data_IF_389292659893
#
_entry.id   IF_389292659893
#
_cell.length_a   1.000
_cell.length_b   1.000
_cell.length_c   1.000
_cell.angle_alpha   90.00
_cell.angle_beta   90.00
_cell.angle_gamma   90.00
#
_symmetry.space_group_name_H-M   'P 1'
#
loop_
_entity.id
_entity.type
_entity.pdbx_description
1 polymer ?
#
# COMPACT_ATOMS: atom_id res chain seq x y z
N UNK A 1 -1.99 3.50 4.64
CA UNK A 1 -0.75 3.41 5.17
C UNK A 1 -0.08 2.13 5.45
N UNK A 2 0.74 1.67 4.33
CA UNK A 2 1.30 0.22 4.67
C UNK A 2 2.59 0.78 5.90
N UNK A 3 2.46 0.66 6.89
CA UNK A 3 3.81 0.53 7.73
C UNK A 3 4.91 -0.72 7.92
N UNK A 4 4.53 -1.98 7.63
CA UNK A 4 5.18 -3.05 7.82
C UNK A 4 4.64 -4.67 7.63
N UNK A 5 5.78 -5.59 8.00
CA UNK A 5 4.73 -6.70 8.27
C UNK A 5 5.82 -7.55 9.54
N UNK A 6 5.02 -8.23 10.26
CA UNK A 6 5.33 -9.04 11.33
C UNK A 6 5.49 -10.51 10.78
N UNK A 7 6.99 -11.27 11.29
CA UNK A 7 6.48 -12.66 10.76
C UNK A 7 6.93 -13.50 9.71
N UNK A 8 6.94 -12.46 8.61
CA UNK A 8 6.33 -13.20 7.37
C UNK A 8 7.04 -14.41 7.31
N UNK A 9 6.28 -15.41 6.87
CA UNK A 9 7.16 -16.61 6.66
C UNK A 9 8.34 -16.78 5.49
N UNK A 10 9.12 -17.60 5.82
CA UNK A 10 10.40 -17.47 5.65
C UNK A 10 10.93 -19.09 5.00
N UNK A 11 11.09 -19.18 3.43
CA UNK A 11 11.69 -20.42 3.58
C UNK A 11 13.41 -20.53 3.23
N UNK A 12 13.77 -21.59 4.24
CA UNK A 12 15.09 -22.19 4.27
C UNK A 12 15.97 -21.95 2.91
N UNK A 13 15.18 -21.87 2.26
CA UNK A 13 16.18 -21.92 0.43
C UNK A 13 16.34 -20.57 -0.14
N UNK A 14 15.46 -19.43 0.49
CA UNK A 14 16.14 -18.42 -0.15
C UNK A 14 16.85 -17.97 0.69
N UNK A 15 17.95 -16.75 0.28
CA UNK A 15 18.41 -15.68 0.78
C UNK A 15 17.76 -14.90 1.57
N UNK A 16 18.13 -13.83 2.23
CA UNK A 16 17.64 -12.61 2.83
C UNK A 16 16.16 -12.02 1.80
N UNK A 17 14.94 -12.14 2.49
CA UNK A 17 13.82 -12.04 1.71
C UNK A 17 13.95 -10.27 1.32
N UNK A 18 13.27 -9.53 0.01
CA UNK A 18 12.95 -8.46 -0.59
C UNK A 18 11.70 -8.27 -0.61
N UNK A 19 11.07 -8.53 0.28
CA UNK A 19 9.67 -8.27 0.70
C UNK A 19 8.63 -6.94 -0.22
N UNK A 20 7.95 -7.02 -1.12
CA UNK A 20 6.65 -5.55 -1.01
C UNK A 20 5.04 -6.11 -1.20
N UNK A 21 4.65 -5.30 -0.48
CA UNK A 21 3.14 -5.40 -0.12
C UNK A 21 2.58 -4.81 -1.56
N UNK A 22 1.46 -5.33 -2.16
CA UNK A 22 0.53 -5.34 -3.40
C UNK A 22 -0.94 -4.75 -2.12
N UNK A 23 -1.33 -3.64 -2.78
CA UNK A 23 -2.54 -3.35 -2.17
C UNK A 23 -3.98 -3.64 -3.39
N UNK A 24 -5.20 -3.81 -3.19
CA UNK A 24 -6.04 -3.92 -4.18
C UNK A 24 -7.37 -3.83 -3.61
N UNK A 25 -8.23 -2.83 -4.45
CA UNK A 25 -9.59 -2.38 -3.53
C UNK A 25 -10.36 -1.85 -5.04
N UNK A 26 -11.53 -2.90 -5.20
CA UNK A 26 -12.06 -3.36 -6.36
C UNK A 26 -11.16 -2.98 -7.52
N UNK A 27 -10.67 -2.43 -8.43
CA UNK A 27 -10.12 -1.54 -9.70
C UNK A 27 -8.82 -1.55 -9.34
N UNK A 28 -8.64 -0.87 -8.58
CA UNK A 28 -7.24 0.19 -8.71
C UNK A 28 -6.11 -0.96 -7.55
N UNK A 29 -5.28 -1.47 -8.19
CA UNK A 29 -4.27 -1.71 -7.41
C UNK A 29 -2.16 -0.92 -7.06
N UNK A 30 -2.17 -1.55 -6.39
CA UNK A 30 -0.39 -0.37 -5.94
C UNK A 30 -0.09 -1.05 -5.75
N UNK A 31 1.65 -1.21 -5.20
CA UNK A 31 2.09 -1.87 -4.86
C UNK A 31 3.59 -0.83 -3.82
N UNK A 32 3.97 -1.03 -2.64
CA UNK A 32 5.07 -0.57 -2.22
C UNK A 32 6.31 -1.13 -2.81
N UNK A 33 7.25 0.11 -2.34
CA UNK A 33 8.77 -0.14 -3.03
C UNK A 33 9.11 -1.27 -2.53
N UNK A 34 9.84 -2.38 -2.74
CA UNK A 34 10.92 -3.16 -2.25
C UNK A 34 11.55 -3.11 -1.44
N UNK A 35 11.53 -3.62 -0.31
CA UNK A 35 12.22 -3.74 1.05
C UNK A 35 13.50 -4.52 0.59
N UNK A 36 14.59 -4.12 0.11
CA UNK A 36 15.52 -4.89 -0.29
C UNK A 36 16.46 -5.62 1.20
N UNK A 37 16.79 -7.00 1.09
CA UNK A 37 17.35 -7.50 2.50
C UNK A 37 16.56 -7.17 4.17
N UNK A 38 15.35 -7.16 3.44
CA UNK A 38 13.93 -6.74 4.56
C UNK A 38 13.74 -7.88 5.59
N UNK A 39 13.85 -9.34 4.96
CA UNK A 39 13.86 -10.16 5.73
C UNK A 39 12.43 -10.60 6.27
N UNK A 40 12.36 -11.13 7.57
CA UNK A 40 10.76 -11.50 8.04
C UNK A 40 10.33 -10.01 8.54
N UNK A 41 10.44 -8.69 8.76
CA UNK A 41 9.62 -8.19 9.51
C UNK A 41 10.20 -6.72 8.75
N UNK A 42 9.76 -6.43 7.58
CA UNK A 42 9.87 -5.23 6.65
C UNK A 42 9.18 -4.03 7.05
N UNK A 43 9.41 -3.10 6.86
CA UNK A 43 9.00 -1.66 6.81
C UNK A 43 8.83 -1.10 5.49
N UNK A 44 8.20 -0.44 5.58
CA UNK A 44 7.36 0.30 4.17
C UNK A 44 7.17 1.76 4.41
N UNK A 45 6.52 2.39 5.10
CA UNK A 45 5.44 3.63 5.46
C UNK A 45 5.03 4.18 4.37
N UNK A 46 4.55 3.21 3.69
CA UNK A 46 4.29 3.59 2.26
C UNK A 46 2.53 4.63 2.58
N UNK A 47 2.08 5.60 1.54
CA UNK A 47 0.88 5.96 1.60
C UNK A 47 0.46 6.02 0.35
N UNK A 48 -1.04 5.25 0.00
CA UNK A 48 -1.83 5.20 -0.75
C UNK A 48 -3.21 5.60 -0.27
N UNK A 49 -3.56 6.28 -1.21
CA UNK A 49 -5.16 7.23 -1.46
C UNK A 49 -6.31 6.42 -2.12
N UNK A 50 -7.29 6.08 -2.31
CA UNK A 50 -8.46 5.92 -2.68
C UNK A 50 -9.60 6.49 -2.50
N UNK A 51 -10.15 6.35 -3.62
CA UNK A 51 -11.66 7.08 -3.33
C UNK A 51 -12.59 5.76 -2.92
N UNK A 52 -13.53 6.33 -1.72
CA UNK A 52 -14.59 4.75 -1.39
C UNK A 52 -15.47 4.60 -2.79
N UNK A 53 -15.11 3.40 -2.49
CA UNK A 53 -16.53 2.94 -3.66
C UNK A 53 -17.97 2.18 -2.71
N UNK A 54 -18.56 2.86 -2.95
CA UNK A 54 -20.43 2.46 -2.54
C UNK A 54 -20.38 0.49 -2.31
N UNK A 55 -20.73 0.10 -1.58
CA UNK A 55 -20.51 -1.22 -1.32
C UNK A 55 -19.70 -1.83 -1.56
N UNK A 56 -18.40 -1.78 -1.29
CA UNK A 56 -17.02 -2.37 -1.08
C UNK A 56 -16.46 -2.19 0.59
N UNK A 57 -16.33 -3.17 1.24
CA UNK A 57 -16.29 -2.86 2.49
C UNK A 57 -14.94 -3.83 2.80
N UNK A 58 -14.50 -4.33 1.82
CA UNK A 58 -13.30 -4.80 1.58
C UNK A 58 -11.60 -4.34 1.29
N UNK A 59 -10.90 -4.52 1.50
CA UNK A 59 -8.84 -4.17 0.87
C UNK A 59 -8.84 -5.80 0.77
N UNK A 60 -8.17 -6.05 -0.15
CA UNK A 60 -6.66 -7.14 -0.42
C UNK A 60 -5.92 -6.54 -0.43
N UNK A 61 -4.94 -7.70 0.38
CA UNK A 61 -3.65 -7.14 0.54
C UNK A 61 -2.82 -8.43 0.35
N UNK A 62 -1.82 -8.57 -0.16
CA UNK A 62 -0.80 -9.75 -0.90
C UNK A 62 0.84 -8.84 -0.63
N UNK A 63 1.31 -10.15 0.33
CA UNK A 63 3.18 -9.99 0.24
C UNK A 63 3.70 -10.56 -0.78
N UNK A 64 4.82 -10.19 -0.91
CA UNK A 64 5.68 -11.06 -2.15
C UNK A 64 7.13 -10.45 -1.92
N UNK A 65 7.81 -11.51 -2.22
CA UNK A 65 9.50 -11.89 -2.21
C UNK A 65 9.92 -11.36 -3.91
N UNK A 66 10.40 -10.55 -3.66
CA UNK A 66 11.05 -10.15 -5.01
C UNK A 66 12.31 -11.13 -5.29
N UNK A 67 12.74 -11.69 -6.31
CA UNK A 67 13.57 -12.21 -7.20
C UNK A 67 14.34 -11.85 -8.35
N UNK A 68 15.41 -11.41 -8.23
CA UNK A 68 16.29 -10.74 -9.30
C UNK A 68 16.40 -12.05 -10.94
N UNK A 69 15.84 -13.04 -11.02
CA UNK A 69 16.25 -13.94 -11.76
C UNK A 69 15.10 -15.08 -11.94
N UNK A 70 14.24 -14.76 -11.55
CA UNK A 70 12.57 -15.54 -11.59
C UNK A 70 12.03 -14.70 -11.14
N UNK A 71 10.47 -15.28 -11.45
CA UNK A 71 9.25 -14.93 -10.82
C UNK A 71 9.45 -14.70 -9.19
N UNK A 72 8.42 -13.79 -8.63
CA UNK A 72 8.69 -12.99 -7.51
C UNK A 72 7.61 -14.40 -6.84
N UNK A 73 8.40 -14.83 -5.44
CA UNK A 73 7.46 -15.68 -4.81
C UNK A 73 6.13 -15.21 -3.54
N UNK A 74 4.99 -15.53 -4.10
CA UNK A 74 4.14 -14.84 -2.64
C UNK A 74 4.46 -15.78 -1.52
N UNK A 75 4.12 -14.96 -0.34
CA UNK A 75 4.04 -14.80 0.38
C UNK A 75 2.84 -15.27 1.46
N UNK A 76 2.03 -14.55 1.60
CA UNK A 76 0.55 -14.30 1.91
C UNK A 76 0.20 -12.91 1.71
N UNK A 77 -1.17 -13.43 2.18
CA UNK A 77 -2.35 -12.43 1.74
C UNK A 77 -3.62 -12.26 2.81
N UNK A 78 -4.40 -10.95 2.85
CA UNK A 78 -5.50 -11.23 3.73
C UNK A 78 -6.25 -9.99 3.21
N UNK A 79 -7.33 -10.24 4.07
CA UNK A 79 -8.50 -8.97 3.43
C UNK A 79 -9.08 -8.34 5.20
N UNK A 80 -8.84 -7.48 4.65
CA UNK A 80 -8.82 -6.35 5.58
C UNK A 80 -9.95 -5.47 5.63
N UNK A 81 -11.30 -5.38 6.34
CA UNK A 81 -12.40 -4.63 6.74
C UNK A 81 -12.37 -3.20 6.97
N UNK A 82 -12.73 -2.95 6.20
CA UNK A 82 -13.29 -1.40 6.12
C UNK A 82 -14.58 -0.62 7.15
N UNK A 83 -15.21 -1.68 7.81
CA UNK A 83 -16.26 -2.02 8.52
C UNK A 83 -15.57 0.01 9.66
N UNK A 84 -14.79 -0.42 10.24
CA UNK A 84 -13.99 -0.04 11.48
C UNK A 84 -13.24 1.52 11.12
N UNK A 85 -12.79 1.35 10.48
CA UNK A 85 -12.36 2.98 9.59
C UNK A 85 -13.39 4.01 8.78
N UNK A 86 -14.33 3.00 8.29
CA UNK A 86 -15.06 3.81 8.12
C UNK A 86 -16.23 4.67 9.02
N UNK A 87 -16.46 3.49 9.96
CA UNK A 87 -17.20 3.93 11.05
C UNK A 87 -15.98 5.16 12.01
N UNK A 88 -14.81 4.93 12.49
CA UNK A 88 -14.21 5.58 13.54
C UNK A 88 -13.62 6.61 13.03
N UNK A 89 -13.42 6.85 11.55
CA UNK A 89 -12.22 7.87 10.94
C UNK A 89 -11.07 7.22 10.66
N UNK A 90 -10.71 5.96 11.34
CA UNK A 90 -9.20 5.32 11.64
C UNK A 90 -9.19 4.16 11.95
N UNK A 91 -8.22 3.45 11.93
CA UNK A 91 -7.47 2.28 12.13
C UNK A 91 -6.23 2.15 11.61
N UNK A 92 -5.55 1.56 13.05
CA UNK A 92 -4.10 0.78 13.15
C UNK A 92 -4.45 -0.07 13.79
N UNK A 93 -4.32 -1.08 12.83
CA UNK A 93 -4.17 -2.60 13.14
C UNK A 93 -3.01 -3.49 12.36
N UNK A 94 -2.69 -4.59 12.81
CA UNK A 94 -2.13 -5.56 12.25
C UNK A 94 -2.96 -6.49 12.16
N UNK A 95 -2.93 -7.15 10.89
CA UNK A 95 -3.99 -8.32 10.31
C UNK A 95 -3.45 -9.71 9.71
N UNK A 96 -3.88 -10.92 9.69
CA UNK A 96 -3.32 -12.27 9.78
C UNK A 96 -3.03 -12.47 8.33
N UNK A 97 -2.20 -13.25 7.78
CA UNK A 97 -1.76 -13.36 6.31
C UNK A 97 -1.95 -15.31 6.47
N UNK A 98 -2.15 -15.45 5.45
CA UNK A 98 -2.23 -16.64 5.09
C UNK A 98 -1.80 -17.30 3.58
N UNK A 99 -0.94 -18.10 3.58
CA UNK A 99 -0.29 -18.52 2.55
C UNK A 99 -0.89 -19.16 1.36
N UNK A 100 -0.42 -19.34 0.35
CA UNK A 100 -1.33 -20.44 -0.95
C UNK A 100 -2.19 -21.75 -0.21
N UNK A 101 -1.24 -22.13 0.59
CA UNK A 101 -2.20 -23.31 1.37
C UNK A 101 -2.75 -23.33 2.60
N UNK A 102 -3.75 -21.86 2.67
CA UNK A 102 -4.71 -21.08 4.03
C UNK A 102 -3.33 -21.23 5.48
N UNK A 103 -2.34 -21.35 5.57
CA UNK A 103 -1.59 -21.50 6.70
C UNK A 103 -0.98 -20.20 7.09
N UNK A 104 -0.83 -19.93 8.21
CA UNK A 104 -0.39 -18.07 8.79
C UNK A 104 0.70 -18.31 8.09
N UNK A 105 1.29 -16.86 8.04
CA UNK A 105 2.25 -16.27 6.89
C UNK A 105 2.59 -15.23 7.22
N UNK A 106 2.26 -14.84 8.34
CA UNK A 106 2.71 -13.69 9.27
C UNK A 106 1.66 -12.69 9.15
N UNK A 107 1.97 -11.41 9.39
CA UNK A 107 0.71 -10.12 9.67
C UNK A 107 1.11 -8.73 8.95
N UNK A 108 0.46 -8.08 8.46
CA UNK A 108 0.45 -6.73 7.88
C UNK A 108 -0.29 -5.70 8.41
N UNK A 109 0.58 -4.31 8.99
CA UNK A 109 0.14 -2.98 10.03
C UNK A 109 0.24 -1.99 8.89
N UNK A 110 -0.97 -1.95 8.98
CA UNK A 110 -1.98 -0.64 8.86
C UNK A 110 -2.30 0.13 9.22
N UNK A 111 -1.97 1.43 8.98
CA UNK A 111 -2.80 2.52 9.23
C UNK A 111 -4.00 3.39 8.14
N UNK A 112 -4.98 3.53 8.71
CA UNK A 112 -6.03 3.83 7.66
C UNK A 112 -6.22 5.07 8.23
N UNK A 113 -7.10 6.20 7.46
CA UNK A 113 -7.72 7.22 7.79
C UNK A 113 -9.36 7.07 6.90
N UNK A 114 -10.18 7.89 7.17
CA UNK A 114 -11.00 8.11 6.46
C UNK A 114 -11.62 9.21 6.62
N UNK A 115 -11.55 10.07 5.56
CA UNK A 115 -12.64 11.58 5.27
C UNK A 115 -13.41 11.32 4.77
N UNK A 116 -14.65 12.52 4.97
CA UNK A 116 -15.73 12.34 3.84
C UNK A 116 -14.94 13.90 3.54
N UNK A 117 -14.63 14.29 1.70
CA UNK A 117 -14.85 15.28 1.54
C UNK A 117 -15.94 16.17 1.47
N UNK A 118 -16.64 17.02 3.02
CA UNK A 118 -16.90 17.78 3.09
C UNK A 118 -16.65 18.48 1.98
N UNK A 119 -17.51 19.74 1.20
CA UNK A 119 -16.96 20.52 0.80
C UNK A 119 -17.45 21.51 2.26
N UNK A 120 -15.62 21.70 2.42
CA UNK A 120 -15.69 23.00 2.59
C UNK A 120 -15.12 24.42 1.74
N UNK A 121 -16.76 25.13 1.62
CA UNK A 121 -16.30 26.08 0.98
C UNK A 121 -15.58 26.95 1.70
N UNK A 122 -14.34 27.20 1.09
CA UNK A 122 -13.18 28.07 1.28
C UNK A 122 -14.65 29.59 1.28
N UNK A 123 -14.34 30.19 2.32
CA UNK A 123 -14.99 32.07 1.82
C UNK A 123 -13.99 32.24 1.10
N UNK A 124 -14.45 32.50 -0.40
CA UNK A 124 -13.86 33.44 -1.40
C UNK A 124 -13.37 34.51 -0.35
N UNK A 125 -11.60 34.38 -0.23
CA UNK A 125 -10.26 35.44 -0.55
C UNK A 125 -10.06 35.86 -1.46
N UNK A 126 -10.49 37.20 -1.95
CA UNK A 126 -10.37 37.72 -3.20
C UNK A 126 -9.04 37.63 -3.89
N UNK A 127 -8.44 37.34 -5.06
CA UNK A 127 -6.86 37.16 -5.86
C UNK A 127 -6.44 38.23 -5.45
N UNK A 128 -4.84 38.22 -4.95
CA UNK A 128 -3.98 39.47 -6.02
C UNK A 128 -3.19 38.24 -6.92
N UNK A 129 -3.17 39.30 -7.92
CA UNK A 129 -2.25 38.94 -8.64
C UNK A 129 -1.24 38.50 -8.91
N UNK A 130 0.02 38.02 -9.46
CA UNK A 130 1.46 38.52 -10.41
C UNK A 130 2.03 36.71 -10.84
N UNK A 131 2.43 37.13 -11.96
CA UNK A 131 3.47 36.34 -12.97
C UNK A 131 3.90 34.85 -12.94
N UNK A 132 3.71 33.94 -14.01
CA UNK A 132 5.26 33.50 -14.54
C UNK A 132 5.27 32.10 -15.11
N UNK A 133 4.44 31.77 -15.90
CA UNK A 133 5.13 30.81 -16.62
C UNK A 133 4.73 29.47 -17.17
N UNK A 134 4.15 29.06 -18.25
CA UNK A 134 4.32 28.21 -18.68
C UNK A 134 4.12 26.52 -18.67
N UNK A 135 3.01 26.21 -19.91
CA UNK A 135 2.37 24.72 -20.17
C UNK A 135 3.43 24.08 -19.74
N UNK A 136 3.13 22.71 -19.08
CA UNK A 136 3.63 21.08 -19.11
C UNK A 136 2.58 20.44 -19.35
N UNK A 137 3.05 19.66 -20.62
CA UNK A 137 2.06 18.06 -20.98
C UNK A 137 2.21 16.78 -20.00
N UNK A 138 0.99 16.78 -19.98
CA UNK A 138 0.63 15.35 -19.38
C UNK A 138 1.75 14.08 -20.06
N UNK A 139 2.71 13.26 -19.40
CA UNK A 139 2.99 12.15 -20.41
C UNK A 139 2.15 11.41 -19.46
N UNK A 140 1.49 10.45 -20.85
CA UNK A 140 1.25 8.98 -20.99
C UNK A 140 2.75 8.37 -19.91
N UNK A 141 2.64 7.68 -19.07
CA UNK A 141 3.01 6.01 -19.39
C UNK A 141 2.52 5.01 -18.48
N UNK A 142 2.19 4.06 -19.06
CA UNK A 142 2.72 2.37 -18.70
C UNK A 142 3.62 1.91 -18.31
N UNK A 143 4.03 1.39 -17.47
CA UNK A 143 4.85 0.56 -16.90
C UNK A 143 4.81 0.64 -15.10
N UNK A 144 4.61 -0.66 -14.91
CA UNK A 144 4.74 -1.58 -13.51
C UNK A 144 6.60 -1.40 -13.19
N UNK A 145 7.11 -0.52 -12.93
CA UNK A 145 8.78 -0.69 -12.46
C UNK A 145 8.75 0.75 -12.18
N UNK A 146 8.49 0.97 -10.56
CA UNK A 146 9.25 2.23 -9.80
C UNK A 146 10.32 1.08 -9.09
N UNK A 147 11.12 1.25 -9.12
CA UNK A 147 12.08 0.90 -8.45
C UNK A 147 13.14 2.04 -7.42
N UNK A 148 12.18 2.02 -6.24
CA UNK A 148 12.28 3.11 -5.06
C UNK A 148 13.00 3.25 -4.86
N UNK A 149 13.92 4.39 -4.31
CA UNK A 149 15.10 3.79 -3.46
C UNK A 149 14.40 4.35 -2.21
N UNK A 150 14.58 3.41 -1.01
CA UNK A 150 14.50 4.29 0.00
C UNK A 150 15.46 5.71 0.86
N UNK A 151 14.11 6.01 1.05
CA UNK A 151 14.40 7.26 2.36
C UNK A 151 15.35 6.62 3.19
N UNK A 152 16.40 7.08 3.40
CA UNK A 152 17.42 6.82 4.27
C UNK A 152 16.92 7.50 6.04
#
# INVERSE_FOLDING_TARGET
MVVGCNNLKYNEWISKQDPYVCVEYGSYKSRTCVCKDGGKNPTFQEKFVYNVIEGLGELNISIWNKKTFTNDDFIGSGKIQLAKVLSNGYDDSAWPLKSKTGRHAGEVHLTMHYSTANNQETPYEPLAPLYGASSAQYPQDSSYSRDCTPAY
#
